data_IF_793697029217
#
_entry.id   IF_793697029217
#
_cell.length_a   1.000
_cell.length_b   1.000
_cell.length_c   1.000
_cell.angle_alpha   90.00
_cell.angle_beta   90.00
_cell.angle_gamma   90.00
#
_symmetry.space_group_name_H-M   'P 1'
#
loop_
_entity.id
_entity.type
_entity.pdbx_description
1 polymer ?
#
# COMPACT_ATOMS: atom_id res chain seq x y z
N UNK A 1 20.17 13.30 13.88
CA UNK A 1 19.00 12.73 13.60
C UNK A 1 17.98 12.17 13.73
N UNK A 2 17.22 13.36 14.33
CA UNK A 2 15.70 13.48 15.14
C UNK A 2 14.71 14.08 13.51
N UNK A 3 15.45 15.35 12.78
CA UNK A 3 14.42 15.84 12.24
C UNK A 3 14.09 15.01 10.82
N UNK A 4 14.25 13.87 10.71
CA UNK A 4 13.63 13.44 9.84
C UNK A 4 12.33 12.45 10.11
N UNK A 5 11.97 12.28 11.44
CA UNK A 5 11.38 11.25 11.24
C UNK A 5 9.40 12.05 11.95
N UNK A 6 9.49 13.06 11.63
CA UNK A 6 8.20 13.72 11.41
C UNK A 6 7.09 12.87 10.94
N UNK A 7 6.26 12.33 11.61
CA UNK A 7 5.18 11.57 11.35
C UNK A 7 4.58 12.42 9.84
N UNK A 8 4.45 12.99 10.25
CA UNK A 8 3.53 14.03 8.55
C UNK A 8 4.51 14.25 7.74
N UNK A 9 5.84 14.30 7.82
CA UNK A 9 6.69 14.35 6.24
C UNK A 9 6.87 12.61 6.15
N UNK A 10 6.66 11.87 7.05
CA UNK A 10 6.65 10.17 6.64
C UNK A 10 5.61 9.81 5.73
N UNK A 11 4.36 10.26 6.55
CA UNK A 11 3.38 10.10 5.59
C UNK A 11 3.13 10.83 4.55
N UNK A 12 3.61 11.83 4.27
CA UNK A 12 3.66 12.50 2.80
C UNK A 12 4.48 11.71 2.21
N UNK A 13 5.71 11.07 2.16
CA UNK A 13 6.51 10.41 1.41
C UNK A 13 5.79 9.10 0.83
N UNK A 14 5.22 8.68 2.20
CA UNK A 14 4.80 7.19 1.78
C UNK A 14 2.84 7.48 0.87
N UNK A 15 2.75 8.57 1.17
CA UNK A 15 1.38 9.01 0.35
C UNK A 15 1.88 9.24 -1.28
N UNK A 16 2.72 10.05 -1.69
CA UNK A 16 3.61 9.96 -2.52
C UNK A 16 4.10 8.71 -3.27
N UNK A 17 4.87 8.12 -2.32
CA UNK A 17 4.97 6.67 -2.92
C UNK A 17 4.17 5.54 -3.24
N UNK A 18 3.26 5.34 -2.58
CA UNK A 18 1.58 4.80 -3.25
C UNK A 18 0.88 5.25 -4.00
N UNK A 19 1.12 6.73 -4.31
CA UNK A 19 1.06 7.16 -5.70
C UNK A 19 1.40 6.71 -6.52
N UNK A 20 3.09 7.47 -6.98
CA UNK A 20 3.92 7.10 -7.69
C UNK A 20 4.15 5.77 -8.63
N UNK A 21 4.14 4.39 -7.24
CA UNK A 21 4.01 3.20 -8.23
C UNK A 21 3.34 2.68 -9.17
N UNK A 22 1.96 2.82 -8.93
CA UNK A 22 1.07 2.64 -9.73
C UNK A 22 1.23 3.22 -11.01
N UNK A 23 1.37 4.89 -11.16
CA UNK A 23 1.42 5.56 -12.54
C UNK A 23 2.87 5.22 -12.71
N UNK A 24 4.19 4.77 -12.56
CA UNK A 24 5.36 4.35 -13.01
C UNK A 24 4.97 2.72 -13.66
N UNK A 25 4.47 2.20 -12.79
CA UNK A 25 4.45 1.09 -13.73
C UNK A 25 2.60 0.99 -14.83
N UNK A 26 2.12 1.52 -14.95
CA UNK A 26 1.65 2.04 -16.18
C UNK A 26 2.20 2.68 -17.07
N UNK A 27 2.95 3.79 -16.92
CA UNK A 27 3.87 4.21 -18.06
C UNK A 27 4.73 3.41 -18.64
N UNK A 28 5.11 2.65 -17.55
CA UNK A 28 6.45 1.19 -18.10
C UNK A 28 5.61 0.37 -19.08
N UNK A 29 4.30 -0.06 -18.97
CA UNK A 29 3.48 -1.13 -19.17
C UNK A 29 2.98 -0.48 -20.92
N UNK A 30 3.08 0.75 -20.54
CA UNK A 30 2.70 1.37 -22.20
C UNK A 30 3.95 1.44 -22.88
N UNK A 31 5.02 1.57 -22.58
CA UNK A 31 6.06 1.69 -23.07
C UNK A 31 6.93 0.34 -23.70
N UNK A 32 6.66 -0.83 -23.11
CA UNK A 32 6.81 -1.94 -23.31
C UNK A 32 5.79 -2.44 -24.18
N UNK A 33 4.66 -2.04 -24.81
CA UNK A 33 3.59 -2.53 -25.57
C UNK A 33 4.08 -1.56 -26.68
N UNK A 34 4.61 -0.04 -26.43
CA UNK A 34 5.30 0.33 -28.07
C UNK A 34 6.38 -0.08 -28.36
N UNK A 35 6.76 -0.46 -27.66
CA UNK A 35 8.77 -1.24 -28.05
C UNK A 35 7.64 -2.67 -28.85
N UNK A 36 6.98 -3.66 -28.19
CA UNK A 36 7.00 -4.78 -28.41
C UNK A 36 5.75 -4.94 -29.73
N UNK A 37 5.04 -3.45 -29.91
CA UNK A 37 4.90 -3.22 -31.09
C UNK A 37 3.34 -4.16 -30.77
N UNK A 38 2.27 -4.21 -29.62
CA UNK A 38 1.43 -5.07 -29.59
C UNK A 38 0.19 -4.11 -28.17
N UNK A 39 -0.54 -4.54 -28.03
CA UNK A 39 -1.74 -3.71 -27.35
C UNK A 39 -1.33 -4.11 -25.77
N UNK A 40 -1.56 -3.65 -24.66
CA UNK A 40 -0.99 -3.57 -23.39
C UNK A 40 -1.75 -4.97 -23.15
N UNK A 41 -3.22 -5.43 -23.73
CA UNK A 41 -3.61 -6.41 -23.12
C UNK A 41 -2.92 -7.55 -23.39
N UNK A 42 -2.62 -7.56 -24.47
CA UNK A 42 -1.92 -8.12 -25.19
C UNK A 42 -0.72 -8.84 -23.97
N UNK A 43 0.07 -8.25 -23.52
CA UNK A 43 1.55 -8.30 -22.73
C UNK A 43 1.01 -8.68 -21.40
N UNK A 44 -0.83 -8.40 -20.64
CA UNK A 44 -1.04 -9.08 -20.08
C UNK A 44 -1.23 -10.43 -20.18
N UNK A 45 -1.82 -10.88 -21.53
CA UNK A 45 -2.19 -11.93 -21.47
C UNK A 45 -1.16 -13.25 -21.82
N UNK A 46 0.24 -12.39 -22.53
CA UNK A 46 1.28 -13.49 -22.73
C UNK A 46 2.06 -13.56 -21.25
N UNK A 47 2.49 -12.38 -20.79
CA UNK A 47 3.16 -12.82 -19.48
C UNK A 47 2.50 -12.17 -17.77
N UNK A 48 2.14 -13.56 -17.75
CA UNK A 48 1.12 -13.51 -16.03
C UNK A 48 1.74 -13.22 -15.05
N UNK A 49 2.99 -12.89 -15.01
CA UNK A 49 3.99 -12.66 -13.92
C UNK A 49 3.87 -11.35 -13.90
N UNK A 50 3.67 -10.45 -15.06
CA UNK A 50 3.37 -9.15 -14.99
C UNK A 50 1.97 -8.76 -14.57
N UNK A 51 0.83 -9.34 -15.17
CA UNK A 51 -0.55 -9.28 -14.59
C UNK A 51 -0.90 -9.53 -13.17
N UNK A 52 -0.15 -10.66 -12.52
CA UNK A 52 0.05 -10.49 -10.88
C UNK A 52 0.29 -9.58 -10.17
N UNK A 53 1.83 -8.70 -10.84
CA UNK A 53 2.28 -7.67 -10.44
C UNK A 53 1.56 -6.40 -10.57
N UNK A 54 0.90 -6.29 -11.81
CA UNK A 54 -0.08 -4.92 -11.98
C UNK A 54 -0.87 -5.13 -10.62
N UNK A 55 -1.56 -6.39 -10.33
CA UNK A 55 -2.78 -6.12 -9.30
C UNK A 55 -2.56 -6.02 -8.05
N UNK A 56 -1.19 -6.49 -7.33
CA UNK A 56 -0.14 -6.09 -6.07
C UNK A 56 -0.22 -4.32 -6.65
N UNK A 57 -0.03 -3.93 -7.79
CA UNK A 57 0.62 -2.95 -7.66
C UNK A 57 -0.70 -1.78 -7.21
N UNK A 58 -1.72 -1.88 -7.62
CA UNK A 58 -3.33 -1.33 -8.11
C UNK A 58 -3.28 -1.69 -6.58
N UNK A 59 -3.32 -2.46 -5.79
CA UNK A 59 -3.54 -2.78 -4.02
C UNK A 59 -2.66 -1.10 -3.52
N UNK A 60 -1.86 -0.53 -4.11
CA UNK A 60 -1.45 0.52 -3.54
C UNK A 60 -1.97 1.60 -3.60
N UNK A 61 -3.36 1.38 -4.92
CA UNK A 61 -4.42 2.98 -4.22
C UNK A 61 -5.14 2.47 -3.42
N UNK A 62 -5.62 1.31 -2.95
CA UNK A 62 -6.68 1.35 -1.83
C UNK A 62 -6.02 1.68 -0.60
N UNK A 63 -4.40 0.92 -0.75
CA UNK A 63 -3.87 1.53 0.58
C UNK A 63 -3.58 3.38 0.70
N UNK A 64 -3.39 3.77 -0.43
CA UNK A 64 -3.69 5.10 -0.29
C UNK A 64 -4.95 5.92 -0.24
N UNK A 65 -5.83 5.23 -0.24
CA UNK A 65 -7.20 5.61 -0.13
C UNK A 65 -7.50 5.66 1.71
N UNK A 66 -7.15 3.79 2.16
CA UNK A 66 -7.34 4.05 3.65
C UNK A 66 -6.79 4.70 4.19
N UNK A 67 -5.16 5.58 4.02
CA UNK A 67 -4.25 6.29 4.69
C UNK A 67 -4.91 7.36 4.87
N UNK A 68 -5.55 7.79 3.14
CA UNK A 68 -6.39 9.20 2.71
C UNK A 68 -7.97 9.52 4.00
N UNK A 69 -8.54 8.14 4.24
CA UNK A 69 -9.53 8.35 5.37
C UNK A 69 -8.84 8.41 6.70
N UNK A 70 -7.74 7.95 7.32
CA UNK A 70 -7.14 7.61 8.51
C UNK A 70 -6.66 8.94 8.56
N UNK A 71 -6.29 10.31 7.85
CA UNK A 71 -6.39 11.48 7.85
C UNK A 71 -5.66 11.75 9.06
N UNK A 72 -5.05 12.60 9.77
CA UNK A 72 -4.82 13.10 10.54
C UNK A 72 -5.36 12.85 12.21
N UNK A 73 -5.90 11.54 11.97
CA UNK A 73 -6.53 10.44 13.09
C UNK A 73 -5.08 10.23 13.98
N UNK A 74 -5.59 9.87 15.24
CA UNK A 74 -4.42 10.23 15.90
C UNK A 74 -2.84 9.52 16.07
N UNK A 75 -1.66 10.71 15.87
CA UNK A 75 -0.76 9.94 16.02
C UNK A 75 0.16 8.71 16.61
N UNK A 76 -0.86 7.90 16.99
CA UNK A 76 -0.70 6.77 18.39
C UNK A 76 -0.46 5.88 17.48
N UNK A 77 0.38 5.11 18.16
CA UNK A 77 0.86 3.47 17.70
C UNK A 77 -0.57 2.59 18.02
N UNK A 78 -1.05 2.93 19.28
CA UNK A 78 -2.42 1.74 19.48
C UNK A 78 -3.61 2.46 18.80
N UNK A 79 -3.68 3.45 17.83
CA UNK A 79 -4.92 3.80 17.35
C UNK A 79 -5.36 2.66 15.70
N UNK A 80 -6.23 2.75 15.38
CA UNK A 80 -6.51 2.28 13.69
C UNK A 80 -5.51 2.64 12.98
N UNK A 81 -4.73 3.83 13.13
CA UNK A 81 -3.51 4.11 12.00
C UNK A 81 -2.76 3.20 12.10
N UNK A 82 -1.82 2.92 13.68
CA UNK A 82 -0.82 2.01 14.00
C UNK A 82 -1.38 0.57 13.40
N UNK A 83 -2.87 0.06 13.97
CA UNK A 83 -3.09 -0.84 13.27
C UNK A 83 -2.98 -1.20 11.59
N UNK A 84 -3.08 -0.44 11.24
CA UNK A 84 -3.22 0.29 9.84
C UNK A 84 -1.80 -0.42 8.75
N UNK A 85 -0.82 0.57 9.85
CA UNK A 85 0.45 0.75 9.28
C UNK A 85 1.09 -0.89 9.88
N UNK A 86 0.85 -1.41 10.47
CA UNK A 86 1.04 -3.00 11.02
C UNK A 86 0.74 -4.01 9.91
N UNK A 87 -0.81 -4.03 9.71
CA UNK A 87 -1.43 -4.66 8.50
C UNK A 87 -0.40 -4.02 6.66
N UNK A 88 -0.55 -2.86 6.62
CA UNK A 88 0.18 -2.51 5.48
C UNK A 88 1.50 -3.21 5.59
N UNK A 89 2.37 -2.90 6.76
CA UNK A 89 4.05 -3.67 6.44
C UNK A 89 3.98 -5.16 6.30
N UNK A 90 3.18 -5.91 6.91
CA UNK A 90 3.10 -7.36 6.28
C UNK A 90 2.54 -7.71 4.85
N UNK A 91 1.79 -6.37 4.51
CA UNK A 91 1.11 -6.70 2.95
C UNK A 91 2.47 -6.47 1.94
N UNK A 92 3.02 -5.20 2.66
CA UNK A 92 4.12 -4.93 1.88
C UNK A 92 5.56 -6.15 1.54
N UNK A 93 5.52 -6.58 2.67
CA UNK A 93 6.63 -7.93 3.04
C UNK A 93 6.34 -8.62 1.85
N UNK A 94 4.86 -9.56 2.16
CA UNK A 94 4.04 -10.31 1.30
C UNK A 94 3.76 -10.10 -0.71
N UNK A 95 3.87 -8.90 0.00
CA UNK A 95 4.25 -8.14 -1.83
C UNK A 95 5.90 -8.27 -2.28
N UNK A 96 7.32 -8.35 -1.67
CA UNK A 96 8.24 -8.08 -1.93
C UNK A 96 8.59 -6.54 -2.22
N UNK A 97 7.47 -5.81 -1.78
CA UNK A 97 7.93 -4.29 -1.98
C UNK A 97 8.47 -3.44 -0.67
N UNK A 98 9.99 -3.72 -0.89
CA UNK A 98 11.00 -3.88 0.20
C UNK A 98 10.50 -2.04 0.41
N UNK A 99 10.74 -1.07 -0.39
CA UNK A 99 11.01 -0.01 -0.46
C UNK A 99 9.56 0.50 0.56
N UNK A 100 8.77 -0.13 0.15
CA UNK A 100 7.33 0.23 0.76
C UNK A 100 6.91 -0.06 1.96
N UNK A 101 7.77 -1.26 2.49
CA UNK A 101 7.87 -2.08 3.63
C UNK A 101 8.85 -1.03 4.47
N UNK A 102 9.75 -0.35 4.00
CA UNK A 102 10.35 0.56 5.25
C UNK A 102 10.16 1.86 5.26
N UNK A 103 9.47 2.57 4.13
CA UNK A 103 8.01 3.76 4.68
C UNK A 103 7.23 3.72 5.92
N UNK A 104 6.75 2.29 5.44
CA UNK A 104 5.82 1.85 6.35
C UNK A 104 6.46 2.01 8.14
N UNK A 105 7.68 0.94 7.84
CA UNK A 105 7.87 0.50 9.00
C UNK A 105 8.72 2.13 10.35
N UNK A 106 9.30 2.92 9.14
CA UNK A 106 9.71 4.61 9.62
C UNK A 106 8.60 5.24 10.24
N UNK A 107 7.19 4.97 8.82
CA UNK A 107 5.98 5.75 9.67
C UNK A 107 5.23 5.00 11.09
N UNK A 108 5.20 3.91 11.26
CA UNK A 108 5.14 3.28 12.17
C UNK A 108 5.89 3.52 13.48
N UNK A 109 7.02 3.78 12.88
CA UNK A 109 7.85 3.68 14.77
C UNK A 109 8.05 5.43 14.99
N UNK A 110 7.97 6.08 14.14
CA UNK A 110 7.39 7.92 14.10
C UNK A 110 6.16 7.70 14.74
N UNK A 111 5.05 7.27 15.11
CA UNK A 111 4.22 6.94 15.97
C UNK A 111 4.59 7.27 17.13
N UNK A 112 3.58 8.13 18.08
CA UNK A 112 3.46 8.37 19.54
C UNK A 112 3.41 6.94 20.06
N UNK A 113 3.82 6.62 21.45
CA UNK A 113 3.54 5.39 22.30
C UNK A 113 2.55 6.25 23.43
N UNK A 114 1.19 6.82 22.82
CA UNK A 114 0.27 7.38 23.30
C UNK A 114 -1.45 6.46 23.43
N UNK A 115 -2.24 6.52 24.04
CA UNK A 115 -3.86 6.22 23.43
C UNK A 115 -4.15 7.20 22.62
N UNK A 116 -5.17 6.52 21.60
CA UNK A 116 -5.99 7.63 21.00
C UNK A 116 -6.75 8.37 21.68
N UNK A 117 -6.84 9.49 21.60
CA UNK A 117 -7.34 10.50 21.76
C UNK A 117 -8.72 11.30 21.12
N UNK A 118 -8.62 10.76 20.01
CA UNK A 118 -9.67 10.63 18.81
C UNK A 118 -9.36 9.85 17.65
N UNK A 119 -11.39 9.26 18.05
CA UNK A 119 -11.45 7.97 17.36
C UNK A 119 -12.46 8.81 16.21
N UNK A 120 -12.35 7.99 15.12
CA UNK A 120 -13.08 8.15 13.81
C UNK A 120 -14.19 7.59 14.09
N UNK A 121 -15.18 8.13 13.28
CA UNK A 121 -16.57 7.95 13.12
C UNK A 121 -16.77 6.25 13.45
N UNK A 122 -18.02 5.00 13.53
CA UNK A 122 -17.62 4.10 13.21
C UNK A 122 -17.77 3.82 11.67
N UNK A 123 -18.51 4.01 10.85
CA UNK A 123 -18.40 4.02 9.60
C UNK A 123 -17.05 4.10 9.32
N UNK A 124 -16.69 5.31 9.35
CA UNK A 124 -14.54 5.01 9.22
C UNK A 124 -14.23 3.93 9.19
N UNK A 125 -14.09 3.60 10.61
CA UNK A 125 -13.38 2.35 11.14
C UNK A 125 -13.80 1.28 10.23
N UNK A 126 -15.10 0.78 10.26
CA UNK A 126 -15.60 0.11 8.96
C UNK A 126 -15.05 -0.17 7.57
N UNK A 127 -15.02 1.18 7.20
CA UNK A 127 -14.24 1.43 5.62
C UNK A 127 -13.01 0.49 5.75
N UNK A 128 -11.98 1.34 6.69
CA UNK A 128 -10.67 0.80 7.00
C UNK A 128 -10.70 -1.26 7.30
N UNK A 129 -11.46 -1.32 7.85
CA UNK A 129 -11.24 -2.52 8.30
C UNK A 129 -12.03 -3.41 7.18
N UNK A 130 -13.17 -3.11 6.06
CA UNK A 130 -12.83 -3.28 5.00
C UNK A 130 -11.93 -3.68 3.92
N UNK A 131 -11.44 -2.84 3.81
CA UNK A 131 -10.61 -2.20 3.29
C UNK A 131 -9.13 -2.95 3.05
N UNK A 132 -8.64 -3.12 4.65
CA UNK A 132 -7.79 -3.92 4.82
C UNK A 132 -8.36 -5.69 4.53
N UNK A 133 -9.59 -6.18 4.70
CA UNK A 133 -9.88 -7.25 4.68
C UNK A 133 -9.68 -7.47 2.93
N UNK A 134 -10.16 -6.72 1.97
CA UNK A 134 -9.88 -6.78 1.04
C UNK A 134 -8.58 -6.76 0.16
N UNK A 135 -8.12 -6.10 0.95
CA UNK A 135 -6.44 -5.69 0.24
C UNK A 135 -5.33 -7.27 0.87
N UNK A 136 -6.02 -7.74 1.65
CA UNK A 136 -5.02 -8.85 2.69
C UNK A 136 -5.86 -10.25 1.79
N UNK A 137 -7.28 -10.28 1.22
CA UNK A 137 -7.55 -11.29 0.66
C UNK A 137 -7.17 -11.63 -0.89
N UNK A 138 -6.79 -10.29 -1.50
CA UNK A 138 -6.37 -10.13 -2.66
C UNK A 138 -4.80 -10.53 -2.42
N UNK A 139 -3.95 -10.02 -1.53
CA UNK A 139 -2.89 -10.49 -1.34
C UNK A 139 -2.36 -11.60 -0.86
N UNK A 140 -3.49 -12.76 -0.81
CA UNK A 140 -3.20 -14.02 -0.20
C UNK A 140 -3.41 -14.61 -1.36
N UNK A 141 -4.21 -14.46 -2.30
CA UNK A 141 -4.66 -14.83 -3.52
C UNK A 141 -3.40 -14.62 -4.41
N UNK A 142 -3.22 -13.63 -4.34
CA UNK A 142 -1.63 -13.56 -5.53
C UNK A 142 -0.58 -14.49 -4.98
N UNK A 143 -0.48 -14.61 -3.32
CA UNK A 143 0.85 -15.43 -3.10
C UNK A 143 0.49 -16.69 -3.34
N UNK A 144 -0.86 -17.00 -2.65
CA UNK A 144 -1.23 -18.58 -3.43
C UNK A 144 -0.87 -19.00 -4.84
N UNK A 145 -1.11 -18.46 -5.86
CA UNK A 145 -1.14 -18.22 -7.65
C UNK A 145 0.36 -18.20 -7.58
N UNK A 146 0.99 -17.57 -7.21
CA UNK A 146 2.34 -17.37 -7.22
C UNK A 146 3.15 -19.02 -6.78
N UNK A 147 2.99 -19.30 -5.63
CA UNK A 147 3.79 -20.33 -5.23
C UNK A 147 2.95 -21.71 -6.01
N UNK A 148 1.84 -21.62 -6.86
CA UNK A 148 1.14 -22.53 -7.41
C UNK A 148 1.88 -23.11 -8.76
N UNK A 149 2.41 -22.14 -9.43
CA UNK A 149 2.92 -21.39 -10.98
C UNK A 149 4.51 -22.12 -10.89
#
# INVERSE_FOLDING_TARGET
MAVLLHPTKIKRFLFGYWLAIPLLFGVYSLILAAVQNVSVGTIFKSISSLTLTSIVVLLLFFQLFGLYILGDSSDCRHSLLGTYLKFSLIQQLCSFNIPGFLLCLLFYRSLLNAKEDTSLSKQGQWTIYGLMGFVGLLSILIVWIRLSL
#
